data_IF_829367978548
#
_entry.id   IF_829367978548
#
_cell.length_a   1.000
_cell.length_b   1.000
_cell.length_c   1.000
_cell.angle_alpha   90.00
_cell.angle_beta   90.00
_cell.angle_gamma   90.00
#
_symmetry.space_group_name_H-M   'P 1'
#
loop_
_entity.id
_entity.type
_entity.pdbx_description
1 polymer ?
#
# COMPACT_ATOMS: atom_id res chain seq x y z
N UNK A 1 14.43 -15.30 -7.44
CA UNK A 1 14.59 -14.38 -8.27
C UNK A 1 13.28 -14.51 -9.78
N UNK A 2 13.47 -15.28 -10.55
CA UNK A 2 11.85 -15.08 -11.39
C UNK A 2 10.91 -15.33 -10.32
N UNK A 3 10.78 -16.29 -9.38
CA UNK A 3 9.75 -16.58 -8.59
C UNK A 3 9.37 -15.36 -7.95
N UNK A 4 9.62 -14.51 -7.26
CA UNK A 4 9.37 -13.19 -6.99
C UNK A 4 8.87 -12.24 -8.42
N UNK A 5 9.23 -12.04 -9.01
CA UNK A 5 8.37 -11.26 -10.14
C UNK A 5 7.50 -12.05 -10.53
N UNK A 6 7.23 -13.29 -10.34
CA UNK A 6 5.85 -13.75 -10.93
C UNK A 6 4.90 -14.21 -9.78
N UNK A 7 5.75 -13.24 -8.46
CA UNK A 7 4.37 -13.15 -7.75
C UNK A 7 3.55 -11.75 -7.28
N UNK A 8 3.99 -10.76 -8.40
CA UNK A 8 4.04 -9.21 -8.82
C UNK A 8 2.80 -9.33 -9.75
N UNK A 9 1.97 -10.05 -9.00
CA UNK A 9 0.21 -9.58 -9.36
C UNK A 9 -0.83 -9.14 -8.89
N UNK A 10 -2.02 -9.10 -9.81
CA UNK A 10 -2.59 -8.90 -9.05
C UNK A 10 -3.69 -9.27 -8.05
N UNK A 11 -3.57 -11.05 -8.37
CA UNK A 11 -3.93 -12.05 -7.10
C UNK A 11 -3.39 -11.67 -6.18
N UNK A 12 -2.01 -12.08 -5.84
CA UNK A 12 -0.93 -11.30 -5.01
C UNK A 12 -0.69 -10.27 -4.05
N UNK A 13 -1.08 -9.15 -4.90
CA UNK A 13 -1.47 -7.89 -4.34
C UNK A 13 -2.84 -7.87 -3.53
N UNK A 14 -3.92 -8.49 -4.24
CA UNK A 14 -5.43 -8.65 -3.08
C UNK A 14 -5.20 -9.66 -1.83
N UNK A 15 -4.55 -10.53 -1.79
CA UNK A 15 -4.01 -11.34 -0.25
C UNK A 15 -3.61 -10.19 0.15
N UNK A 16 -2.24 -9.56 -0.26
CA UNK A 16 -1.63 -8.62 0.49
C UNK A 16 -3.15 -7.44 1.84
N UNK A 17 -3.77 -6.99 0.16
CA UNK A 17 -4.48 -6.27 1.06
C UNK A 17 -5.60 -6.48 1.65
N UNK A 18 -5.92 -7.97 1.58
CA UNK A 18 -6.34 -9.02 2.72
C UNK A 18 -5.90 -9.04 4.01
N UNK A 19 -4.76 -9.28 4.04
CA UNK A 19 -3.84 -9.44 4.94
C UNK A 19 -3.90 -7.73 5.94
N UNK A 20 -3.79 -6.82 5.07
CA UNK A 20 -4.37 -5.43 5.74
C UNK A 20 -5.20 -5.25 6.47
N UNK A 21 -6.22 -5.72 5.94
CA UNK A 21 -7.81 -6.11 6.31
C UNK A 21 -7.92 -6.38 7.93
N UNK A 22 -7.31 -7.85 7.85
CA UNK A 22 -6.88 -8.32 9.05
C UNK A 22 -5.94 -7.90 10.43
N UNK A 23 -5.20 -7.40 10.06
CA UNK A 23 -4.36 -6.74 10.59
C UNK A 23 -4.12 -5.34 11.30
N UNK A 24 -4.91 -4.52 10.42
CA UNK A 24 -5.39 -3.02 10.74
C UNK A 24 -6.86 -3.01 10.94
N UNK A 25 -7.61 -3.20 10.14
CA UNK A 25 -9.22 -3.57 10.20
C UNK A 25 -9.74 -1.81 9.36
N UNK A 26 -10.45 -1.52 9.66
CA UNK A 26 -11.46 -0.97 8.86
C UNK A 26 -10.66 0.66 9.37
N UNK A 27 -10.81 1.31 8.65
CA UNK A 27 -11.03 3.24 8.78
C UNK A 27 -12.05 3.60 9.75
N UNK A 28 -11.73 4.67 11.00
CA UNK A 28 -12.94 4.69 11.39
C UNK A 28 -12.91 6.38 10.48
N UNK A 29 -12.44 6.69 9.91
CA UNK A 29 -12.05 7.77 9.22
C UNK A 29 -12.64 8.24 7.90
N UNK A 30 -11.78 6.92 6.93
CA UNK A 30 -12.18 6.94 5.59
C UNK A 30 -13.32 5.74 5.20
N UNK A 31 -13.97 5.53 5.94
CA UNK A 31 -14.92 4.58 5.71
C UNK A 31 -15.11 3.06 5.27
N UNK A 32 -15.26 2.79 4.04
CA UNK A 32 -15.34 1.01 4.51
C UNK A 32 -13.74 0.93 3.62
N UNK A 33 -13.67 -0.38 3.35
CA UNK A 33 -12.08 -0.95 3.24
C UNK A 33 -11.94 -0.51 1.51
N UNK A 34 -11.17 0.00 1.17
CA UNK A 34 -10.73 -0.06 0.27
C UNK A 34 -10.78 -0.84 -0.77
N UNK A 35 -10.52 -0.55 -2.09
CA UNK A 35 -10.75 -1.71 -3.36
C UNK A 35 -8.90 -1.58 -3.78
N UNK A 36 -8.69 -2.21 -4.43
CA UNK A 36 -7.23 -2.44 -5.20
C UNK A 36 -7.52 -2.27 -6.77
N UNK A 37 -6.51 -1.60 -7.23
CA UNK A 37 -6.42 -1.52 -8.62
C UNK A 37 -5.08 -1.69 -8.85
N UNK A 38 -4.63 -2.40 -9.64
CA UNK A 38 -3.48 -3.02 -9.82
C UNK A 38 -3.13 -2.99 -11.27
N UNK A 39 -2.36 -1.95 -11.59
CA UNK A 39 -2.83 -1.51 -13.38
C UNK A 39 -1.37 -0.72 -13.78
N UNK A 40 -1.29 0.00 -15.23
CA UNK A 40 -0.41 0.76 -15.50
C UNK A 40 0.11 2.09 -15.05
N UNK A 41 0.87 2.87 -14.53
CA UNK A 41 0.49 4.26 -14.67
C UNK A 41 -0.24 4.75 -15.78
N UNK A 42 -0.57 5.82 -15.41
CA UNK A 42 -1.33 6.65 -16.40
C UNK A 42 -0.45 8.05 -16.15
N UNK A 43 -1.04 9.50 -16.84
CA UNK A 43 -0.46 10.48 -17.46
C UNK A 43 -0.24 11.16 -15.35
N UNK A 44 -1.20 10.71 -14.54
CA UNK A 44 -1.09 11.47 -13.30
C UNK A 44 -0.39 10.78 -12.57
N UNK A 45 -0.35 9.45 -12.80
CA UNK A 45 0.57 8.49 -11.54
C UNK A 45 1.56 8.56 -11.29
N UNK A 46 2.38 8.42 -12.97
CA UNK A 46 3.87 8.31 -13.34
C UNK A 46 4.61 7.26 -12.79
N UNK A 47 5.60 8.00 -12.17
CA UNK A 47 6.41 6.66 -11.93
C UNK A 47 6.30 6.31 -10.02
N UNK A 48 5.09 6.95 -9.99
CA UNK A 48 4.60 6.30 -7.86
C UNK A 48 4.56 4.76 -7.97
N UNK A 49 4.88 4.64 -6.81
CA UNK A 49 4.68 3.10 -6.26
C UNK A 49 3.06 2.60 -6.67
N UNK A 50 2.64 3.81 -5.70
CA UNK A 50 1.25 3.19 -5.50
C UNK A 50 0.51 4.69 -4.95
N UNK A 51 -0.83 4.90 -4.56
CA UNK A 51 -0.88 5.52 -3.39
C UNK A 51 -2.86 5.31 -3.41
N UNK A 52 -2.81 5.96 -2.34
CA UNK A 52 -4.63 5.66 -1.64
C UNK A 52 -5.60 7.22 -2.28
N UNK A 53 -6.61 6.59 -2.96
CA UNK A 53 -7.23 7.86 -3.58
C UNK A 53 -8.68 7.60 -2.56
N UNK A 54 -8.99 8.31 -1.82
CA UNK A 54 -9.97 8.18 -0.97
C UNK A 54 -11.33 8.56 -1.90
N UNK A 55 -11.10 9.36 -2.60
CA UNK A 55 -12.81 9.83 -3.73
C UNK A 55 -13.19 8.49 -4.19
N UNK A 56 -11.96 7.64 -4.69
CA UNK A 56 -13.03 6.51 -5.26
C UNK A 56 -12.84 4.73 -4.13
N UNK A 57 -12.07 5.68 -3.45
CA UNK A 57 -11.96 4.38 -1.69
C UNK A 57 -11.09 3.74 -2.36
N UNK A 58 -9.66 3.94 -3.09
CA UNK A 58 -8.85 2.85 -3.55
C UNK A 58 -7.30 2.81 -3.81
N UNK A 59 -7.17 1.91 -3.15
CA UNK A 59 -5.34 1.98 -3.53
C UNK A 59 -5.27 1.39 -4.71
N UNK A 60 -4.37 2.31 -5.53
CA UNK A 60 -3.73 2.00 -6.42
C UNK A 60 -2.45 1.72 -6.31
N UNK A 61 -1.77 0.27 -7.17
CA UNK A 61 -0.35 -0.40 -7.15
C UNK A 61 -0.07 0.09 -8.62
N UNK A 62 0.81 0.68 -8.91
CA UNK A 62 1.50 0.84 -10.50
C UNK A 62 2.32 -0.67 -10.26
N UNK A 63 2.15 -1.37 -11.59
CA UNK A 63 2.67 -2.90 -11.51
C UNK A 63 4.21 -2.61 -12.46
N UNK A 64 4.41 -1.56 -12.73
CA UNK A 64 5.68 -1.47 -13.52
C UNK A 64 6.48 -1.21 -13.19
N UNK A 65 6.53 -0.46 -11.19
CA UNK A 65 7.80 -0.33 -10.45
C UNK A 65 8.16 -1.23 -9.70
N UNK A 66 7.46 -2.00 -9.63
CA UNK A 66 7.50 -3.40 -8.46
C UNK A 66 7.44 -4.31 -9.36
N UNK A 67 9.10 -4.60 -8.82
CA UNK A 67 9.99 -5.95 -9.09
C UNK A 67 10.01 -7.62 -8.27
N UNK A 68 9.68 -6.92 -7.24
CA UNK A 68 9.94 -8.28 -5.88
C UNK A 68 8.76 -8.17 -5.46
N UNK A 69 8.19 -9.00 -4.48
CA UNK A 69 7.54 -9.42 -3.67
C UNK A 69 7.71 -8.34 -2.62
N UNK A 70 8.43 -8.24 -1.94
CA UNK A 70 9.16 -7.23 -1.06
C UNK A 70 8.49 -5.55 -0.84
N UNK A 71 8.84 -5.05 -2.36
CA UNK A 71 8.30 -3.98 -2.63
C UNK A 71 7.09 -4.11 -2.99
N UNK A 72 5.99 -4.65 -3.10
CA UNK A 72 4.60 -5.14 -3.59
C UNK A 72 4.15 -5.13 -1.99
N UNK A 73 4.09 -5.69 -1.15
CA UNK A 73 4.15 -5.92 0.39
C UNK A 73 4.31 -4.32 1.23
N UNK A 74 5.70 -3.61 0.69
CA UNK A 74 5.72 -2.22 1.53
C UNK A 74 5.01 -1.38 1.26
N UNK A 75 4.58 -1.22 -0.43
CA UNK A 75 3.94 -0.46 -0.90
C UNK A 75 2.43 -0.20 -0.40
N UNK A 76 1.63 -1.90 -0.44
CA UNK A 76 0.01 -1.75 -0.24
C UNK A 76 -0.19 -1.67 1.65
N UNK A 77 0.69 -2.16 1.95
CA UNK A 77 1.23 -1.54 3.84
C UNK A 77 1.44 -0.31 3.94
N UNK A 78 2.08 0.54 3.01
CA UNK A 78 2.23 2.28 3.64
C UNK A 78 0.73 2.74 2.54
N UNK A 79 0.19 2.41 1.93
CA UNK A 79 -1.02 2.71 1.58
C UNK A 79 -2.03 2.34 2.31
N UNK A 80 -2.04 1.39 2.85
CA UNK A 80 -2.87 0.87 3.51
C UNK A 80 -2.97 2.12 4.63
N UNK A 81 -1.90 1.92 5.40
CA UNK A 81 -1.69 2.90 6.77
C UNK A 81 -2.38 4.06 6.64
N UNK A 82 -2.03 4.54 5.36
CA UNK A 82 -2.79 6.57 5.01
C UNK A 82 -4.28 6.24 5.12
N UNK A 83 -5.00 5.34 4.81
CA UNK A 83 -6.61 4.60 5.08
C UNK A 83 -6.78 4.81 6.38
N UNK A 84 -5.90 4.07 6.93
CA UNK A 84 -6.55 3.79 8.21
C UNK A 84 -6.22 5.29 9.48
N UNK A 85 -5.38 5.90 9.22
CA UNK A 85 -4.87 6.62 10.12
C UNK A 85 -5.66 7.94 10.19
N UNK A 86 -5.56 8.53 9.17
CA UNK A 86 -5.74 10.31 8.45
C UNK A 86 -6.50 10.00 7.40
N UNK A 87 -7.15 11.19 7.54
CA UNK A 87 -8.17 11.68 6.06
C UNK A 87 -7.13 12.69 4.88
N UNK A 88 -7.17 12.26 3.95
CA UNK A 88 -6.68 13.06 2.80
C UNK A 88 -6.87 14.44 2.65
N UNK A 89 -7.42 14.74 3.74
CA UNK A 89 -7.75 16.10 3.40
C UNK A 89 -6.93 17.12 4.60
N UNK A 90 -6.35 16.18 5.68
CA UNK A 90 -5.32 16.77 6.80
C UNK A 90 -4.20 16.37 6.16
N UNK A 91 -4.11 15.05 5.40
CA UNK A 91 -2.36 14.90 4.71
C UNK A 91 -2.14 16.28 3.83
N UNK A 92 -3.02 16.45 2.94
CA UNK A 92 -2.71 17.56 2.18
C UNK A 92 -2.67 19.20 2.67
N UNK A 93 -3.03 19.19 3.57
CA UNK A 93 -2.54 20.37 4.28
C UNK A 93 -1.38 20.75 4.63
N UNK A 94 -1.04 19.48 5.21
CA UNK A 94 0.47 19.15 5.43
C UNK A 94 1.29 19.24 4.58
N UNK A 95 0.68 18.74 3.11
CA UNK A 95 1.44 18.64 1.99
C UNK A 95 1.92 20.28 1.43
N UNK A 96 1.06 20.97 1.68
CA UNK A 96 1.40 22.26 1.82
C UNK A 96 2.72 23.19 2.28
N UNK A 97 3.19 22.37 3.45
CA UNK A 97 4.04 23.34 4.05
C UNK A 97 5.24 22.03 4.39
N UNK A 98 4.97 21.25 4.28
CA UNK A 98 6.17 20.15 4.01
C UNK A 98 6.48 19.10 3.20
N UNK A 99 7.67 18.56 2.79
CA UNK A 99 8.05 17.76 2.41
C UNK A 99 7.81 16.52 2.20
N UNK A 100 7.54 15.50 2.05
CA UNK A 100 7.16 14.04 1.81
C UNK A 100 7.86 13.48 2.72
N UNK A 101 9.49 13.85 3.02
CA UNK A 101 10.44 12.87 3.94
C UNK A 101 9.86 13.75 5.47
N UNK A 102 9.26 15.22 5.77
CA UNK A 102 9.40 15.81 6.67
C UNK A 102 7.94 15.55 7.60
N UNK A 103 7.24 15.28 6.57
CA UNK A 103 5.50 15.07 6.42
C UNK A 103 5.04 13.54 7.33
N UNK A 104 4.98 13.94 8.91
CA UNK A 104 4.79 13.21 10.01
C UNK A 104 3.78 11.52 9.15
N UNK A 105 2.50 11.86 8.60
CA UNK A 105 2.38 10.67 7.98
C UNK A 105 2.55 9.87 7.21
N UNK A 106 3.80 10.44 6.25
CA UNK A 106 4.65 9.90 5.83
C UNK A 106 5.50 9.25 6.04
N UNK A 107 6.25 9.93 7.51
CA UNK A 107 6.94 9.14 8.05
C UNK A 107 6.40 7.98 9.05
N UNK A 108 5.16 7.73 9.61
CA UNK A 108 4.43 7.15 10.34
C UNK A 108 3.86 5.73 9.18
N UNK A 109 3.66 6.26 7.70
CA UNK A 109 3.63 5.15 7.25
C UNK A 109 4.45 4.63 6.76
N UNK A 110 5.47 4.85 6.41
CA UNK A 110 6.94 3.90 6.12
C UNK A 110 7.16 3.39 7.24
N UNK A 111 7.07 3.78 8.78
CA UNK A 111 7.57 3.30 10.43
C UNK A 111 6.20 1.89 9.89
N UNK A 112 5.49 2.00 9.70
CA UNK A 112 4.58 0.70 9.96
C UNK A 112 4.93 -0.22 8.68
N UNK A 113 5.03 0.34 7.69
CA UNK A 113 5.91 -0.66 6.39
C UNK A 113 7.15 -1.53 6.59
N UNK A 114 7.66 -0.81 7.74
CA UNK A 114 9.05 -1.91 8.31
C UNK A 114 8.92 -2.48 9.05
N UNK A 115 8.23 -1.78 9.90
CA UNK A 115 7.80 -3.09 11.00
C UNK A 115 7.26 -4.62 10.50
N UNK A 116 6.05 -3.95 9.53
CA UNK A 116 5.27 -5.32 9.17
C UNK A 116 5.59 -5.91 8.35
N UNK A 117 6.03 -5.22 7.65
CA UNK A 117 6.23 -6.06 6.09
C UNK A 117 6.65 -7.78 6.07
N UNK A 118 7.89 -8.04 6.77
CA UNK A 118 8.04 -9.10 7.05
C UNK A 118 7.52 -10.51 7.78
N UNK A 119 5.75 -9.72 8.60
CA UNK A 119 4.95 -10.48 8.57
C UNK A 119 3.62 -10.53 7.88
N UNK A 120 3.83 -10.12 6.87
CA UNK A 120 2.73 -9.95 5.57
C UNK A 120 3.81 -10.93 5.21
N UNK A 121 5.24 -11.29 4.58
CA UNK A 121 5.51 -12.15 3.71
C UNK A 121 5.78 -13.41 4.53
N UNK A 122 5.89 -13.76 5.62
CA UNK A 122 5.80 -14.78 6.23
C UNK A 122 4.09 -15.62 6.51
N UNK A 123 3.25 -14.53 5.98
CA UNK A 123 2.08 -15.14 6.17
C UNK A 123 1.83 -15.15 4.80
N UNK A 124 1.90 -14.56 3.77
CA UNK A 124 1.89 -15.37 2.24
C UNK A 124 2.32 -16.44 1.99
N UNK A 125 4.18 -16.90 2.75
CA UNK A 125 4.72 -17.80 2.34
C UNK A 125 3.72 -18.91 3.57
N UNK A 126 3.21 -19.38 4.22
CA UNK A 126 2.41 -20.19 4.75
C UNK A 126 1.13 -19.94 4.43
N UNK A 127 0.37 -19.69 3.98
CA UNK A 127 -1.09 -19.75 3.93
C UNK A 127 -1.17 -19.96 2.55
N UNK A 128 -0.08 -19.37 1.57
CA UNK A 128 -0.40 -19.63 0.31
C UNK A 128 0.83 -19.87 -0.36
N UNK A 129 1.93 -20.88 0.12
CA UNK A 129 3.13 -20.99 -0.49
C UNK A 129 3.85 -19.73 -1.25
N UNK A 130 3.58 -18.69 -1.25
CA UNK A 130 4.26 -17.30 -2.31
C UNK A 130 5.40 -16.86 -1.61
N UNK A 131 6.54 -16.77 -2.13
CA UNK A 131 7.67 -16.33 -1.79
C UNK A 131 8.84 -16.93 -1.70
#
# INVERSE_FOLDING_TARGET
MRKEKNYVTRATAQKILDWCYFTYGRSKINGPYPALEFRKPDYYTGDDYGYYDEVDQTIFVNKETHHTLEELVKTIIHEYWHYVSHSMHEYQILAKWLTSDKNPMEKDAIKIERRDYKKCLRFLKKEYNIG
#
